data_IF_010257584138
#
_entry.id   IF_010257584138
#
_cell.length_a   1.000
_cell.length_b   1.000
_cell.length_c   1.000
_cell.angle_alpha   90.00
_cell.angle_beta   90.00
_cell.angle_gamma   90.00
#
_symmetry.space_group_name_H-M   'P 1'
#
loop_
_entity.id
_entity.type
_entity.pdbx_description
1 polymer ?
#
# COMPACT_ATOMS: atom_id res chain seq x y z
N UNK A 1 10.44 4.50 52.90
CA UNK A 1 8.95 3.17 52.16
C UNK A 1 8.10 3.76 50.83
N UNK A 2 7.75 4.83 50.60
CA UNK A 2 6.66 5.43 49.49
C UNK A 2 7.13 5.65 48.18
N UNK A 3 8.54 6.20 48.34
CA UNK A 3 9.46 6.47 47.21
C UNK A 3 9.97 5.54 46.50
N UNK A 4 10.19 4.18 47.42
CA UNK A 4 10.68 2.98 46.64
C UNK A 4 9.65 2.53 45.73
N UNK A 5 8.23 2.52 46.39
CA UNK A 5 6.92 1.84 45.65
C UNK A 5 6.81 2.70 44.37
N UNK A 6 6.91 3.84 44.46
CA UNK A 6 6.64 4.75 43.07
C UNK A 6 7.24 5.01 41.87
N UNK A 7 8.68 4.38 42.65
CA UNK A 7 9.84 3.98 41.43
C UNK A 7 9.60 2.62 40.46
N UNK A 8 9.33 1.19 41.52
CA UNK A 8 8.52 0.64 40.83
C UNK A 8 7.86 0.52 39.92
N UNK A 9 6.70 1.27 39.61
CA UNK A 9 5.81 1.41 38.79
C UNK A 9 5.80 2.31 37.92
N UNK A 10 6.78 2.94 37.85
CA UNK A 10 7.59 3.90 36.98
C UNK A 10 8.09 3.26 35.73
N UNK A 11 8.63 1.82 36.30
CA UNK A 11 9.55 0.83 35.15
C UNK A 11 8.67 0.09 34.24
N UNK A 12 7.49 0.46 34.80
CA UNK A 12 6.57 -0.72 33.81
C UNK A 12 5.83 -0.14 32.03
N UNK A 13 6.09 1.17 32.54
CA UNK A 13 5.79 2.15 31.49
C UNK A 13 6.38 1.98 30.22
N UNK A 14 6.41 1.06 29.31
CA UNK A 14 7.11 1.48 27.50
C UNK A 14 8.06 0.44 27.38
N UNK A 15 7.89 -1.09 27.30
CA UNK A 15 8.17 -1.51 26.57
C UNK A 15 7.16 -1.70 25.53
N UNK A 16 7.48 -0.83 24.05
CA UNK A 16 6.33 -0.87 23.44
C UNK A 16 7.28 -1.99 22.50
N UNK A 17 6.85 -3.12 22.39
CA UNK A 17 7.05 -4.44 20.95
C UNK A 17 7.24 -3.70 19.95
N UNK A 18 7.71 -3.36 19.18
CA UNK A 18 7.72 -3.58 17.52
C UNK A 18 7.62 -4.44 17.12
N UNK A 19 7.05 -5.36 16.65
CA UNK A 19 7.11 -6.16 15.71
C UNK A 19 8.00 -6.22 13.93
N UNK A 20 8.96 -6.53 14.26
CA UNK A 20 9.67 -6.41 12.90
C UNK A 20 9.57 -7.28 12.22
N UNK A 21 8.85 -8.04 11.34
CA UNK A 21 8.72 -8.88 10.02
C UNK A 21 8.53 -8.80 8.64
N UNK A 22 9.36 -9.80 7.91
CA UNK A 22 9.99 -9.53 6.51
C UNK A 22 8.79 -10.28 5.61
N UNK A 23 8.12 -9.13 4.79
CA UNK A 23 6.88 -9.73 3.72
C UNK A 23 7.47 -9.31 2.52
N UNK A 24 6.74 -9.97 1.37
CA UNK A 24 6.79 -9.52 -0.19
C UNK A 24 5.71 -9.00 0.02
N UNK A 25 5.88 -7.59 -0.22
CA UNK A 25 5.34 -6.60 -0.93
C UNK A 25 5.11 -6.33 -1.66
N UNK A 26 3.61 -6.22 -2.75
CA UNK A 26 3.36 -5.84 -3.84
C UNK A 26 3.20 -4.22 -4.48
N UNK A 27 3.70 -3.87 -5.17
CA UNK A 27 3.64 -2.25 -5.25
C UNK A 27 3.34 -1.69 -6.52
N UNK A 28 2.53 -0.87 -6.73
CA UNK A 28 2.33 -0.12 -7.77
C UNK A 28 3.67 0.98 -8.43
N UNK A 29 4.41 0.21 -9.39
CA UNK A 29 5.50 1.45 -9.56
C UNK A 29 5.30 2.13 -10.59
N UNK A 30 5.79 3.31 -11.00
CA UNK A 30 6.21 4.18 -12.18
C UNK A 30 7.07 3.46 -12.53
N UNK A 31 7.70 3.02 -14.11
CA UNK A 31 8.85 3.44 -14.57
C UNK A 31 8.72 4.14 -15.68
N UNK A 32 8.43 5.70 -15.18
CA UNK A 32 8.52 6.86 -16.25
C UNK A 32 10.15 7.26 -15.79
N UNK A 33 10.50 7.59 -16.48
CA UNK A 33 11.91 7.81 -17.15
C UNK A 33 12.83 7.06 -17.07
N UNK A 34 12.62 5.44 -17.08
CA UNK A 34 12.99 4.36 -18.08
C UNK A 34 12.27 4.32 -19.44
N UNK A 35 13.22 3.42 -20.26
CA UNK A 35 12.91 2.99 -21.53
C UNK A 35 12.19 1.82 -21.52
N UNK A 36 11.78 1.80 -20.40
CA UNK A 36 10.67 -0.16 -20.34
C UNK A 36 9.88 0.94 -20.15
N UNK A 37 8.32 0.01 -21.09
CA UNK A 37 7.35 -0.04 -21.26
C UNK A 37 6.49 -1.56 -20.44
N UNK A 38 5.59 -1.38 -19.84
CA UNK A 38 4.79 -3.07 -20.12
C UNK A 38 3.30 -2.75 -19.96
N UNK A 39 3.27 -4.11 -20.99
CA UNK A 39 1.39 -4.13 -20.90
C UNK A 39 1.20 -4.35 -20.12
N UNK A 40 -0.69 -3.94 -20.28
CA UNK A 40 -1.36 -3.65 -18.42
C UNK A 40 -2.85 -3.59 -19.55
N UNK A 41 -3.66 -4.69 -19.29
CA UNK A 41 -5.18 -5.03 -20.02
C UNK A 41 -5.15 -4.33 -20.91
N UNK A 42 -4.10 -4.66 -22.30
CA UNK A 42 -4.01 -4.51 -23.60
C UNK A 42 -3.14 -2.79 -24.09
N UNK A 43 -2.90 -2.31 -22.97
CA UNK A 43 -2.28 -0.60 -22.98
C UNK A 43 -1.01 -0.76 -22.73
N UNK A 44 0.10 -0.52 -23.65
CA UNK A 44 1.64 -0.13 -23.16
C UNK A 44 1.26 0.69 -22.14
N UNK A 45 1.90 0.67 -20.92
CA UNK A 45 2.16 1.88 -20.00
C UNK A 45 3.81 1.46 -19.30
N UNK A 46 4.24 3.06 -18.86
CA UNK A 46 5.20 3.27 -18.11
C UNK A 46 5.07 2.95 -16.30
N UNK A 47 4.57 1.48 -16.44
CA UNK A 47 4.54 1.37 -14.76
C UNK A 47 4.05 -0.18 -14.88
N UNK A 48 4.48 -0.78 -13.82
CA UNK A 48 4.27 -1.92 -13.15
C UNK A 48 3.82 -2.14 -11.48
N UNK A 49 3.17 -3.75 -10.93
CA UNK A 49 3.53 -4.17 -9.79
C UNK A 49 4.33 -4.47 -9.82
N UNK A 50 5.70 -4.65 -8.79
CA UNK A 50 6.49 -5.01 -8.40
C UNK A 50 6.31 -5.61 -7.06
N UNK A 51 7.26 -7.15 -6.95
CA UNK A 51 7.34 -7.44 -5.60
C UNK A 51 8.93 -6.76 -4.99
N UNK A 52 8.28 -6.59 -3.32
CA UNK A 52 9.75 -6.28 -3.44
C UNK A 52 9.52 -7.00 -1.56
N UNK A 53 10.85 -7.69 -1.12
CA UNK A 53 10.84 -7.99 0.28
C UNK A 53 11.00 -6.94 1.43
N UNK A 54 10.40 -6.63 2.02
CA UNK A 54 10.18 -5.33 3.25
C UNK A 54 10.45 -5.98 4.57
N UNK A 55 11.16 -5.16 5.55
CA UNK A 55 10.73 -4.92 6.43
C UNK A 55 9.86 -4.27 7.17
N UNK A 56 8.35 -4.71 7.27
CA UNK A 56 7.21 -4.37 7.99
C UNK A 56 6.88 -4.25 9.60
N UNK A 57 6.46 -3.52 9.94
CA UNK A 57 6.26 -3.03 11.35
C UNK A 57 4.67 -2.92 11.51
N UNK A 58 4.24 -3.09 13.17
CA UNK A 58 2.64 -2.65 13.05
C UNK A 58 2.10 -4.01 13.09
N UNK A 59 0.69 -3.95 13.31
CA UNK A 59 -0.19 -4.98 13.17
C UNK A 59 -0.77 -5.46 11.71
N UNK A 60 -0.55 -6.64 11.63
CA UNK A 60 -0.93 -7.12 10.16
C UNK A 60 -2.61 -7.25 9.96
N UNK A 61 -2.59 -7.39 9.06
CA UNK A 61 -2.25 -7.44 7.33
C UNK A 61 -2.18 -5.34 7.16
N UNK A 62 -2.59 -4.36 8.30
CA UNK A 62 -2.58 -3.17 8.19
C UNK A 62 -1.14 -2.63 7.83
N UNK A 63 -0.23 -3.51 8.48
CA UNK A 63 1.54 -2.85 8.10
C UNK A 63 1.79 -3.17 6.51
N UNK A 64 1.15 -4.00 6.43
CA UNK A 64 1.19 -4.56 4.91
C UNK A 64 0.94 -3.84 3.65
N UNK A 65 -0.38 -3.21 4.05
CA UNK A 65 -0.94 -2.55 3.47
C UNK A 65 -0.66 -1.16 3.40
N UNK A 66 0.06 -0.25 4.44
CA UNK A 66 1.04 0.59 4.87
C UNK A 66 2.33 0.84 4.12
N UNK A 67 3.43 -0.16 3.69
CA UNK A 67 4.15 -0.82 3.34
C UNK A 67 3.99 -0.59 1.51
N UNK A 68 2.87 -0.88 1.06
CA UNK A 68 2.35 -0.68 -0.51
C UNK A 68 2.20 0.71 -0.59
N UNK A 69 1.98 1.74 0.02
CA UNK A 69 2.05 3.50 -0.33
C UNK A 69 3.27 4.14 0.62
N UNK A 70 3.94 3.40 0.84
CA UNK A 70 5.42 4.22 1.42
C UNK A 70 6.33 4.79 0.14
N UNK A 71 6.37 5.76 0.62
CA UNK A 71 7.50 6.36 -0.59
C UNK A 71 8.51 5.21 -0.78
N UNK A 72 9.35 5.31 -2.16
CA UNK A 72 9.93 4.57 -2.79
C UNK A 72 11.08 5.20 -3.48
N UNK A 73 12.04 4.75 -3.81
CA UNK A 73 12.70 4.70 -5.44
C UNK A 73 13.86 3.79 -5.45
N UNK A 74 14.13 3.32 -7.13
CA UNK A 74 14.24 2.17 -7.11
C UNK A 74 15.65 2.41 -6.78
N UNK A 75 15.98 1.31 -7.01
CA UNK A 75 17.68 1.35 -6.47
C UNK A 75 18.38 1.95 -8.04
N UNK A 76 19.29 3.02 -7.88
CA UNK A 76 19.79 3.81 -8.75
C UNK A 76 21.29 3.04 -9.13
N UNK A 77 22.08 3.69 -10.48
CA UNK A 77 23.63 3.46 -10.03
C UNK A 77 24.23 4.93 -9.87
N UNK A 78 25.52 4.59 -9.53
CA UNK A 78 25.94 5.91 -9.40
C UNK A 78 26.48 7.14 -10.64
N UNK A 79 25.78 7.24 -11.30
CA UNK A 79 26.11 8.41 -12.16
C UNK A 79 24.17 8.84 -12.39
N UNK A 80 23.55 8.16 -11.44
CA UNK A 80 21.44 8.09 -11.77
C UNK A 80 21.03 8.11 -10.76
N UNK A 81 20.53 8.60 -10.14
CA UNK A 81 19.30 8.35 -8.67
C UNK A 81 18.08 8.49 -9.44
N UNK A 82 17.03 7.53 -9.12
CA UNK A 82 15.83 7.20 -9.58
C UNK A 82 14.98 8.54 -8.69
N UNK A 83 13.98 9.26 -9.19
CA UNK A 83 12.96 9.55 -7.85
C UNK A 83 11.99 9.25 -7.56
N UNK A 84 11.18 9.19 -6.65
CA UNK A 84 9.95 8.50 -5.97
C UNK A 84 9.38 7.98 -7.58
N UNK A 85 9.17 6.87 -7.20
CA UNK A 85 8.96 5.76 -8.60
C UNK A 85 7.08 5.05 -7.31
N UNK A 86 6.49 5.52 -6.71
CA UNK A 86 4.99 4.38 -5.97
C UNK A 86 4.68 6.07 -6.56
N UNK A 87 3.32 4.84 -7.16
CA UNK A 87 2.55 6.05 -8.06
C UNK A 87 1.35 6.51 -7.25
N UNK A 88 1.29 5.81 -5.84
CA UNK A 88 0.15 6.09 -4.73
C UNK A 88 1.10 7.54 -3.82
N UNK A 89 2.08 7.44 -4.26
CA UNK A 89 3.09 8.48 -3.43
C UNK A 89 2.79 9.75 -5.06
N UNK A 90 3.55 9.31 -5.66
CA UNK A 90 3.15 10.17 -6.73
C UNK A 90 2.48 11.21 -7.10
N UNK A 91 1.14 10.32 -7.07
CA UNK A 91 -0.20 10.69 -7.36
C UNK A 91 -0.61 11.58 -6.35
N UNK A 92 -0.13 11.66 -5.03
CA UNK A 92 -0.88 11.85 -3.92
C UNK A 92 -2.45 11.52 -3.20
N UNK A 93 -2.02 9.81 -3.42
CA UNK A 93 -3.07 8.87 -3.18
C UNK A 93 -3.11 8.55 -2.26
N UNK A 94 -3.65 8.43 -0.99
CA UNK A 94 -3.68 8.26 0.59
C UNK A 94 -4.06 6.69 0.45
N UNK A 95 -3.41 5.48 1.00
CA UNK A 95 -4.20 4.44 1.59
C UNK A 95 -4.06 4.12 3.12
N UNK A 96 -5.29 3.72 3.47
CA UNK A 96 -5.49 3.58 4.61
C UNK A 96 -6.70 2.20 5.24
N UNK A 97 -6.14 1.36 6.17
CA UNK A 97 -6.83 0.14 6.12
C UNK A 97 -7.12 -0.26 7.57
N UNK A 98 -8.28 -0.82 7.59
CA UNK A 98 -8.41 -1.11 9.40
C UNK A 98 -9.32 -2.77 9.18
N UNK A 99 -8.89 -3.26 9.70
CA UNK A 99 -9.03 -4.58 9.90
C UNK A 99 -10.23 -4.69 11.70
N UNK A 100 -11.36 -5.69 11.42
CA UNK A 100 -11.94 -6.07 12.01
C UNK A 100 -12.31 -7.40 12.56
N UNK A 101 -11.09 -8.39 12.52
CA UNK A 101 -10.83 -9.72 12.47
C UNK A 101 -10.67 -10.19 11.47
N UNK A 102 -11.53 -10.73 10.69
CA UNK A 102 -11.75 -11.50 9.30
C UNK A 102 -11.89 -10.40 8.26
N UNK A 103 -12.65 -9.52 8.44
CA UNK A 103 -12.94 -7.81 7.08
C UNK A 103 -11.95 -7.37 7.72
N UNK A 104 -11.02 -6.86 6.44
CA UNK A 104 -10.54 -6.12 5.61
C UNK A 104 -11.14 -4.46 5.39
N UNK A 105 -11.07 -3.43 6.00
CA UNK A 105 -11.33 -2.19 4.50
C UNK A 105 -10.27 -1.93 4.66
N UNK A 106 -9.84 -1.61 3.23
CA UNK A 106 -9.37 -0.63 2.67
C UNK A 106 -9.49 0.74 2.04
N UNK A 107 -9.20 1.67 2.54
CA UNK A 107 -9.39 3.20 1.66
C UNK A 107 -8.68 3.50 1.04
N UNK A 108 -8.83 4.11 -0.19
CA UNK A 108 -8.49 4.42 -1.15
C UNK A 108 -8.66 6.08 -1.35
N UNK A 109 -7.77 7.22 -0.93
CA UNK A 109 -7.98 8.75 -0.46
C UNK A 109 -7.89 9.50 -2.02
N UNK A 110 -8.92 9.96 -2.53
CA UNK A 110 -8.24 10.74 -3.49
C UNK A 110 -8.27 12.51 -3.55
N UNK A 111 -8.66 12.36 -2.20
CA UNK A 111 -9.06 14.26 -1.91
C UNK A 111 -8.12 14.75 -1.92
N UNK A 112 -6.69 14.48 -2.17
CA UNK A 112 -5.65 15.33 -1.94
C UNK A 112 -5.07 14.95 -3.84
N UNK A 113 -5.51 14.21 -4.28
CA UNK A 113 -4.98 13.79 -5.57
C UNK A 113 -4.39 15.18 -6.56
N UNK A 114 -2.93 14.61 -6.93
CA UNK A 114 -2.81 15.68 -8.14
C UNK A 114 -1.69 14.30 -9.40
N UNK A 115 -1.87 14.39 -10.35
CA UNK A 115 -1.62 14.02 -11.17
C UNK A 115 0.21 15.02 -11.99
N UNK A 116 1.07 14.41 -11.21
CA UNK A 116 2.78 15.07 -11.89
C UNK A 116 2.28 15.10 -13.55
N UNK A 117 2.95 15.96 -13.83
CA UNK A 117 3.00 16.14 -15.63
C UNK A 117 3.68 15.16 -16.49
N UNK A 118 4.54 14.82 -15.49
CA UNK A 118 5.90 13.71 -15.57
C UNK A 118 5.05 12.11 -15.74
N UNK A 119 3.77 11.92 -15.26
CA UNK A 119 3.41 10.40 -15.03
C UNK A 119 1.94 11.09 -15.73
N UNK A 120 2.88 10.16 -17.48
CA UNK A 120 1.83 10.03 -18.31
C UNK A 120 0.46 8.76 -18.32
N UNK A 121 0.09 8.71 -17.49
CA UNK A 121 -0.64 7.41 -16.87
C UNK A 121 -2.09 7.73 -16.21
N UNK A 122 -3.30 7.30 -16.76
CA UNK A 122 -4.33 7.57 -16.14
C UNK A 122 -4.79 7.29 -14.84
N UNK A 123 -5.51 8.33 -13.98
CA UNK A 123 -5.66 7.94 -12.49
C UNK A 123 -6.59 6.37 -12.65
N UNK A 124 -7.56 5.99 -13.53
CA UNK A 124 -8.09 4.72 -13.14
C UNK A 124 -7.10 3.79 -13.05
N UNK A 125 -5.52 4.01 -14.24
CA UNK A 125 -4.72 3.02 -14.59
C UNK A 125 -3.78 2.94 -13.37
N UNK A 126 -3.72 3.60 -12.55
CA UNK A 126 -3.39 4.01 -11.17
C UNK A 126 -3.80 3.04 -10.01
N UNK A 127 -5.22 3.40 -10.11
CA UNK A 127 -6.09 2.70 -9.25
C UNK A 127 -5.88 1.45 -9.59
N UNK A 128 -6.26 0.71 -10.48
CA UNK A 128 -6.28 -0.28 -10.85
C UNK A 128 -4.32 -1.28 -10.30
N UNK A 129 -3.59 -0.91 -10.89
CA UNK A 129 -2.41 -1.37 -10.39
C UNK A 129 -2.25 -0.81 -8.40
N UNK A 130 -2.99 -0.20 -8.27
CA UNK A 130 -3.07 -0.30 -6.51
C UNK A 130 -3.91 -1.50 -6.01
N UNK A 131 -4.62 -1.29 -6.48
CA UNK A 131 -5.88 -2.95 -6.08
C UNK A 131 -4.92 -3.84 -6.31
N UNK A 132 -4.46 -3.92 -7.56
CA UNK A 132 -3.56 -5.36 -7.82
C UNK A 132 -2.53 -5.66 -6.80
N UNK A 133 -1.94 -4.29 -6.40
CA UNK A 133 -0.87 -4.67 -5.33
C UNK A 133 -1.46 -5.19 -4.36
N UNK A 134 -2.50 -4.33 -3.72
CA UNK A 134 -3.42 -4.98 -2.75
C UNK A 134 -3.61 -6.35 -2.72
N UNK A 135 -4.28 -7.06 -3.63
CA UNK A 135 -4.82 -8.33 -3.68
C UNK A 135 -3.05 -9.28 -3.54
N UNK A 136 -2.33 -8.71 -4.37
CA UNK A 136 -1.00 -9.95 -4.50
C UNK A 136 -0.56 -9.92 -3.10
N UNK A 137 -0.53 -8.63 -2.68
CA UNK A 137 0.33 -8.54 -0.80
C UNK A 137 -0.69 -9.43 -0.18
N UNK A 138 -1.80 -9.13 0.09
CA UNK A 138 -2.88 -10.32 0.67
C UNK A 138 -2.90 -11.96 0.77
N UNK A 139 -2.81 -12.23 -0.83
CA UNK A 139 -2.78 -13.04 -1.31
C UNK A 139 -1.04 -13.71 -0.57
N UNK A 140 -0.24 -13.13 -0.26
CA UNK A 140 1.44 -13.46 -0.47
C UNK A 140 1.18 -13.50 0.92
N UNK A 141 0.52 -13.26 1.75
CA UNK A 141 0.23 -12.76 3.21
C UNK A 141 -0.49 -14.27 3.92
N UNK A 142 -1.42 -14.56 3.18
CA UNK A 142 -2.47 -15.06 3.88
C UNK A 142 -2.16 -16.27 3.41
N UNK A 143 -2.04 -17.25 5.30
CA UNK A 143 -1.76 -18.78 4.43
C UNK A 143 -3.28 -19.79 4.32
N UNK A 144 -3.23 -20.86 4.01
CA UNK A 144 -5.17 -21.56 3.93
C UNK A 144 -5.46 -21.69 5.59
N UNK A 145 -4.75 -21.96 6.52
CA UNK A 145 -5.08 -21.96 8.18
C UNK A 145 -5.21 -21.26 8.96
N UNK A 146 -5.55 -20.13 8.23
CA UNK A 146 -5.71 -18.41 8.65
C UNK A 146 -7.55 -18.64 8.73
N UNK A 147 -8.30 -19.39 7.59
CA UNK A 147 -9.32 -18.79 6.58
C UNK A 147 -9.57 -18.01 6.12
N UNK A 148 -10.96 -17.77 5.27
CA UNK A 148 -10.95 -16.79 4.36
C UNK A 148 -11.43 -15.75 5.09
N UNK A 149 -10.60 -14.13 4.70
CA UNK A 149 -10.69 -13.16 4.95
C UNK A 149 -11.03 -12.35 3.99
N UNK A 150 -12.86 -11.11 3.86
CA UNK A 150 -13.11 -10.55 3.54
C UNK A 150 -12.86 -9.18 3.56
N UNK A 151 -11.85 -8.93 2.49
CA UNK A 151 -11.74 -7.81 2.04
C UNK A 151 -12.93 -6.98 1.18
N UNK A 152 -12.71 -5.88 1.56
CA UNK A 152 -13.40 -4.11 0.86
C UNK A 152 -12.30 -3.57 0.54
N UNK A 153 -12.40 -3.21 -0.87
CA UNK A 153 -11.95 -1.58 -1.15
C UNK A 153 -12.86 -0.57 -1.38
N UNK A 154 -12.42 0.53 -0.85
CA UNK A 154 -13.46 2.06 -0.76
C UNK A 154 -12.49 2.57 -1.67
N UNK A 155 -13.03 3.37 -2.66
CA UNK A 155 -12.23 4.99 -3.51
C UNK A 155 -13.38 5.71 -2.57
N UNK A 156 -12.26 6.88 -1.85
CA UNK A 156 -13.05 7.77 -1.22
C UNK A 156 -12.81 9.57 -1.71
N UNK A 157 -12.80 10.23 -0.92
CA UNK A 157 -12.56 11.82 -1.13
C UNK A 157 -12.81 11.67 -2.96
N UNK A 158 -13.47 11.52 -3.61
CA UNK A 158 -14.53 12.22 -5.01
C UNK A 158 -14.59 13.03 -5.44
N UNK A 159 -14.22 13.72 -6.51
CA UNK A 159 -15.22 15.13 -6.65
C UNK A 159 -15.54 14.40 -8.03
N UNK A 160 -16.35 15.94 -8.93
CA UNK A 160 -17.12 15.94 -10.18
C UNK A 160 -16.72 15.28 -11.21
N UNK A 161 -14.91 15.10 -11.20
CA UNK A 161 -14.03 14.73 -12.65
C UNK A 161 -13.49 13.44 -12.24
N UNK A 162 -13.55 12.73 -10.59
CA UNK A 162 -13.20 11.84 -9.99
C UNK A 162 -14.60 10.40 -9.76
N UNK A 163 -15.71 11.30 -9.91
CA UNK A 163 -16.54 10.48 -9.23
C UNK A 163 -16.75 9.14 -10.32
N UNK A 164 -16.43 8.75 -11.23
CA UNK A 164 -16.76 7.83 -12.45
C UNK A 164 -15.92 6.33 -11.58
N UNK A 165 -14.32 6.98 -10.89
CA UNK A 165 -13.38 6.15 -10.39
C UNK A 165 -14.10 5.06 -8.70
N UNK A 166 -15.32 5.76 -9.02
CA UNK A 166 -15.92 4.83 -7.32
C UNK A 166 -16.36 3.49 -7.74
N UNK A 167 -16.83 3.34 -9.40
CA UNK A 167 -17.12 1.39 -10.13
C UNK A 167 -16.12 0.60 -9.77
N UNK A 168 -14.86 1.42 -9.20
CA UNK A 168 -13.67 0.73 -8.86
C UNK A 168 -13.33 0.39 -7.48
N UNK A 169 -14.58 0.15 -6.50
CA UNK A 169 -14.59 -0.40 -5.04
C UNK A 169 -15.16 -1.67 -5.48
N UNK A 170 -14.49 -3.05 -4.62
CA UNK A 170 -15.00 -3.40 -5.00
C UNK A 170 -14.59 -4.69 -3.62
N UNK A 171 -15.64 -6.23 -3.72
CA UNK A 171 -15.10 -6.79 -2.45
C UNK A 171 -14.51 -7.66 -2.85
N UNK A 172 -13.56 -8.60 -2.16
CA UNK A 172 -12.78 -9.91 -2.30
C UNK A 172 -13.28 -10.70 -1.75
N UNK A 173 -12.62 -12.20 -1.36
CA UNK A 173 -11.65 -12.96 -0.65
C UNK A 173 -10.67 -12.98 -0.32
N UNK A 174 -9.98 -13.59 0.67
CA UNK A 174 -8.76 -14.02 0.21
C UNK A 174 -8.39 -15.65 1.03
N UNK A 175 -7.63 -16.42 0.67
CA UNK A 175 -7.58 -17.70 1.68
C UNK A 175 -8.57 -18.83 1.10
N UNK A 176 -9.58 -19.10 -0.13
CA UNK A 176 -10.38 -19.53 0.10
C UNK A 176 -9.34 -20.94 -0.63
#
# INVERSE_FOLDING_TARGET
MNIVVALWFAMIVASQAITLEIYKVFRPISLHGTDVAEEFEGEIIQAKVISQTMVVTGAQPEGLLAAISAPHRLAGSGSYQPKEDNLLVLCSIGMTSISDGRNLTVKIDLAKMKIPREVEIPVRTVLKLAIKSVKETLKGFHIPEDGPMKVKIEIVGTNKGTAPLLDLSEKFRVGE
#
